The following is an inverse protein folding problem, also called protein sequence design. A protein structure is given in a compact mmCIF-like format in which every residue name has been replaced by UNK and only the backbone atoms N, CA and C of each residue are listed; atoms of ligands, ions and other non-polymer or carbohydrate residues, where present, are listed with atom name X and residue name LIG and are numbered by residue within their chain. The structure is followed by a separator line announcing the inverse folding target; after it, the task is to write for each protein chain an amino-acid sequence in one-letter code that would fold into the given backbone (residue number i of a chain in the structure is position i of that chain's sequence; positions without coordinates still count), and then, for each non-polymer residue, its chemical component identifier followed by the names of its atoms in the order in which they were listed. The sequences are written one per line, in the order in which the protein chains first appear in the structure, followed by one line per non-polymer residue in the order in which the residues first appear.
data_IF_023296038942
#
_entry.id   IF_023296038942
#
_cell.length_a   1.000
_cell.length_b   1.000
_cell.length_c   1.000
_cell.angle_alpha   90.00
_cell.angle_beta   90.00
_cell.angle_gamma   90.00
#
_symmetry.space_group_name_H-M   'P 1'
#
loop_
_entity.id
_entity.type
_entity.pdbx_description
1 polymer ?
#
# COMPACT_ATOMS: atom_id res chain seq x y z
N UNK A 1 -37.85 31.68 -7.69
CA UNK A 1 -38.40 30.08 -7.21
C UNK A 1 -38.18 29.41 -8.64
N UNK A 2 -38.56 30.05 -9.89
CA UNK A 2 -38.64 29.18 -10.98
C UNK A 2 -37.66 28.95 -11.64
N UNK A 3 -36.02 29.82 -11.55
CA UNK A 3 -35.06 29.55 -12.38
C UNK A 3 -34.03 28.81 -11.63
N UNK A 4 -34.52 27.70 -10.57
CA UNK A 4 -33.61 27.25 -9.77
C UNK A 4 -33.68 25.59 -9.66
N UNK A 5 -35.06 25.42 -10.26
CA UNK A 5 -35.77 24.36 -11.09
C UNK A 5 -35.42 23.52 -12.11
N UNK A 6 -35.03 24.63 -13.14
CA UNK A 6 -34.72 24.28 -14.24
C UNK A 6 -33.03 23.93 -14.34
N UNK A 7 -32.02 23.98 -13.50
CA UNK A 7 -30.85 23.29 -13.39
C UNK A 7 -30.40 22.15 -13.36
N UNK A 8 -31.48 21.34 -12.29
CA UNK A 8 -31.57 20.17 -11.49
C UNK A 8 -32.10 18.84 -12.71
N UNK A 9 -32.80 19.44 -13.50
CA UNK A 9 -33.00 18.84 -14.78
C UNK A 9 -32.23 18.32 -16.27
N UNK A 10 -30.97 19.01 -16.50
CA UNK A 10 -30.49 18.87 -17.73
C UNK A 10 -29.72 17.22 -17.42
N UNK A 11 -30.20 16.43 -17.63
CA UNK A 11 -29.69 14.51 -18.10
C UNK A 11 -28.65 15.18 -18.79
N UNK A 12 -27.05 14.68 -18.13
CA UNK A 12 -25.99 15.52 -18.62
C UNK A 12 -25.97 14.42 -19.92
N UNK A 13 -25.60 15.60 -20.55
CA UNK A 13 -25.13 14.73 -22.26
C UNK A 13 -24.19 13.06 -22.04
N UNK A 14 -24.94 12.24 -23.08
CA UNK A 14 -23.83 10.78 -22.53
C UNK A 14 -22.48 11.52 -23.45
N UNK A 15 -21.92 10.82 -22.45
CA UNK A 15 -19.79 10.55 -22.71
C UNK A 15 -19.94 10.51 -24.07
N UNK A 16 -19.09 11.52 -24.87
CA UNK A 16 -18.88 11.23 -26.38
C UNK A 16 -17.42 10.66 -26.04
N UNK A 17 -17.29 9.09 -26.45
CA UNK A 17 -16.14 8.63 -26.33
C UNK A 17 -15.06 9.12 -28.16
N UNK A 18 -14.54 10.46 -27.74
CA UNK A 18 -14.12 10.83 -29.05
C UNK A 18 -12.57 10.13 -28.32
N UNK A 19 -11.87 9.22 -29.04
CA UNK A 19 -10.90 8.26 -29.44
C UNK A 19 -10.31 9.47 -30.08
N UNK A 20 -10.30 9.43 -31.16
CA UNK A 20 -9.27 10.40 -32.33
C UNK A 20 -8.87 11.82 -31.37
N UNK A 21 -9.98 12.13 -31.08
CA UNK A 21 -9.15 13.86 -29.66
C UNK A 21 -8.55 13.03 -28.94
N UNK A 22 -8.62 12.66 -28.26
CA UNK A 22 -7.97 12.06 -27.28
C UNK A 22 -6.29 11.59 -28.04
N UNK A 23 -6.29 10.54 -28.18
CA UNK A 23 -4.97 10.76 -29.53
C UNK A 23 -4.20 11.82 -29.72
N UNK A 24 -4.65 12.84 -30.53
CA UNK A 24 -4.42 13.79 -30.86
C UNK A 24 -3.48 15.10 -29.59
N UNK A 25 -4.53 14.97 -28.78
CA UNK A 25 -4.04 15.23 -27.40
C UNK A 25 -3.11 14.80 -26.52
N UNK A 26 -2.67 13.53 -26.86
CA UNK A 26 -1.60 12.81 -26.03
C UNK A 26 -0.44 12.94 -27.15
N UNK A 27 -0.65 13.07 -28.27
CA UNK A 27 0.57 13.41 -29.12
C UNK A 27 1.28 14.78 -28.95
N UNK A 28 0.57 15.75 -29.01
CA UNK A 28 0.42 17.03 -28.43
C UNK A 28 0.94 17.20 -27.22
N UNK A 29 1.10 16.55 -26.01
CA UNK A 29 1.49 16.43 -24.75
C UNK A 29 2.80 15.53 -24.54
N UNK A 30 3.18 15.00 -25.43
CA UNK A 30 4.49 13.85 -25.45
C UNK A 30 6.02 14.68 -25.91
N UNK A 31 6.57 15.03 -24.84
CA UNK A 31 7.68 15.91 -24.73
C UNK A 31 9.03 15.27 -24.96
N UNK A 32 8.70 14.05 -25.14
CA UNK A 32 9.70 12.74 -25.76
C UNK A 32 11.15 12.91 -24.89
N UNK A 33 10.81 13.04 -23.26
CA UNK A 33 12.13 13.03 -22.60
C UNK A 33 12.72 12.00 -22.17
N UNK A 34 13.91 11.64 -22.16
CA UNK A 34 14.59 10.63 -21.61
C UNK A 34 13.95 9.71 -20.20
N UNK A 35 13.78 9.09 -19.74
CA UNK A 35 13.07 8.02 -19.22
C UNK A 35 13.38 8.42 -17.68
N UNK A 36 15.41 8.84 -17.55
CA UNK A 36 15.98 9.53 -16.29
C UNK A 36 14.71 10.89 -15.95
N UNK A 37 14.38 11.54 -16.74
CA UNK A 37 13.79 12.71 -16.58
C UNK A 37 12.46 12.90 -15.66
N UNK A 38 11.52 11.53 -16.40
CA UNK A 38 10.31 10.88 -15.93
C UNK A 38 10.24 10.45 -14.43
N UNK A 39 11.16 8.67 -14.83
CA UNK A 39 11.35 8.41 -13.43
C UNK A 39 10.48 7.02 -12.91
N UNK A 40 9.16 7.41 -14.18
CA UNK A 40 7.65 6.75 -14.12
C UNK A 40 8.18 4.94 -14.78
N UNK A 41 7.49 4.27 -14.29
CA UNK A 41 6.81 3.11 -14.24
C UNK A 41 6.03 2.69 -14.00
N UNK A 42 5.60 2.04 -15.34
CA UNK A 42 4.41 0.87 -15.57
C UNK A 42 4.17 -0.39 -15.24
N UNK A 43 3.22 -0.67 -14.64
CA UNK A 43 3.14 -2.22 -14.32
C UNK A 43 1.46 -2.65 -13.92
N UNK A 44 1.65 -3.37 -14.37
CA UNK A 44 -0.18 -4.23 -14.39
C UNK A 44 -0.16 -4.70 -12.77
N UNK A 45 -1.30 -4.57 -12.17
CA UNK A 45 -1.58 -4.53 -10.82
C UNK A 45 -2.11 -6.11 -10.96
N UNK A 46 -2.48 -6.97 -11.96
CA UNK A 46 -3.68 -8.29 -12.09
C UNK A 46 -4.59 -7.69 -11.47
N UNK A 47 -5.69 -9.17 -11.90
CA UNK A 47 -6.83 -9.08 -11.37
C UNK A 47 -7.30 -9.21 -9.68
N UNK A 48 -8.05 -8.05 -8.87
CA UNK A 48 -8.45 -7.95 -7.63
C UNK A 48 -9.73 -8.51 -8.08
N UNK A 49 -9.77 -9.77 -7.25
CA UNK A 49 -11.77 -10.64 -7.44
C UNK A 49 -12.32 -9.68 -6.56
N UNK A 50 -12.31 -9.29 -5.72
CA UNK A 50 -13.09 -8.57 -4.71
C UNK A 50 -12.15 -7.27 -4.40
N UNK A 51 -13.06 -6.15 -5.12
CA UNK A 51 -12.58 -4.79 -4.70
C UNK A 51 -12.71 -4.32 -3.50
N UNK A 52 -13.76 -4.74 -2.34
CA UNK A 52 -13.83 -4.83 -1.00
C UNK A 52 -13.11 -5.21 -0.07
N UNK A 53 -12.26 -6.48 -0.69
CA UNK A 53 -11.06 -7.45 0.29
C UNK A 53 -10.14 -6.21 0.36
N UNK A 54 -9.90 -5.71 1.24
CA UNK A 54 -8.58 -4.70 1.75
C UNK A 54 -6.99 -5.39 1.78
N UNK A 55 -7.68 -6.64 2.15
CA UNK A 55 -6.41 -7.22 2.63
C UNK A 55 -5.32 -7.56 1.19
N UNK A 56 -6.27 -8.10 0.58
CA UNK A 56 -5.93 -8.56 -0.93
C UNK A 56 -5.65 -7.77 -1.79
N UNK A 57 -6.60 -6.51 -1.96
CA UNK A 57 -6.38 -5.03 -2.55
C UNK A 57 -4.61 -4.39 -2.11
N UNK A 58 -4.36 -4.48 -1.27
CA UNK A 58 -2.91 -3.79 -0.24
C UNK A 58 -2.35 -4.71 -0.79
N UNK A 59 -2.51 -6.27 -0.51
CA UNK A 59 -1.63 -7.01 -1.36
C UNK A 59 -1.00 -6.97 -2.91
N UNK A 60 -2.10 -6.55 -3.63
CA UNK A 60 -1.69 -6.71 -4.79
C UNK A 60 -0.67 -5.31 -5.03
N UNK A 61 -1.41 -4.22 -4.78
CA UNK A 61 -0.39 -3.05 -4.92
C UNK A 61 0.84 -2.91 -3.61
N UNK A 62 0.96 -3.63 -2.70
CA UNK A 62 2.44 -3.81 -2.19
C UNK A 62 3.15 -4.87 -3.42
N UNK A 63 2.27 -5.45 -3.95
CA UNK A 63 3.34 -6.64 -5.09
C UNK A 63 4.00 -5.81 -6.15
N UNK A 64 2.90 -5.41 -7.04
CA UNK A 64 3.10 -4.25 -7.95
C UNK A 64 4.31 -2.74 -7.87
N UNK A 65 4.39 -2.33 -6.90
CA UNK A 65 5.21 -1.54 -6.56
C UNK A 65 6.30 -1.85 -6.17
N UNK A 66 6.37 -3.43 -5.48
CA UNK A 66 8.11 -4.22 -5.62
C UNK A 66 8.26 -4.76 -6.51
N UNK A 67 7.86 -4.76 -7.74
CA UNK A 67 8.00 -4.67 -8.91
C UNK A 67 8.25 -3.90 -9.71
N UNK A 68 7.37 -2.58 -9.66
CA UNK A 68 8.40 -1.28 -10.33
C UNK A 68 9.48 -0.82 -10.05
N UNK A 69 9.66 -0.83 -8.40
CA UNK A 69 10.93 -1.04 -7.60
C UNK A 69 11.96 -1.45 -8.77
N UNK A 70 12.08 -2.81 -8.60
CA UNK A 70 12.68 -3.61 -8.79
C UNK A 70 13.34 -3.27 -10.59
N UNK A 71 12.28 -3.30 -11.48
CA UNK A 71 12.49 -2.62 -12.73
C UNK A 71 13.38 -1.41 -12.56
N UNK A 72 13.05 -0.47 -11.85
CA UNK A 72 13.39 1.04 -11.84
C UNK A 72 15.05 0.99 -11.49
N UNK A 73 15.39 -0.14 -10.50
CA UNK A 73 16.80 -0.23 -9.99
C UNK A 73 17.30 -0.97 -10.74
N UNK A 74 17.18 -1.67 -11.76
CA UNK A 74 17.68 -1.91 -12.78
C UNK A 74 17.94 -1.07 -14.24
N UNK A 75 17.10 -0.25 -14.27
CA UNK A 75 17.07 0.81 -15.55
C UNK A 75 18.35 2.02 -14.58
N UNK A 76 18.10 2.03 -13.73
CA UNK A 76 18.99 3.46 -12.61
C UNK A 76 19.99 2.74 -12.50
N UNK A 77 21.09 1.59 -12.56
CA UNK A 77 22.31 0.60 -12.28
C UNK A 77 22.64 0.75 -14.08
N UNK A 78 22.00 0.58 -14.71
CA UNK A 78 22.07 0.57 -16.48
C UNK A 78 22.36 2.37 -17.04
N UNK A 79 22.05 3.32 -16.23
CA UNK A 79 22.26 4.84 -16.66
C UNK A 79 23.14 5.35 -15.51
N UNK A 80 23.75 4.26 -14.85
CA UNK A 80 24.65 4.70 -13.89
C UNK A 80 24.48 5.51 -12.45
N UNK A 81 22.83 5.70 -12.31
CA UNK A 81 22.41 6.66 -11.35
C UNK A 81 22.74 6.31 -9.79
N UNK A 82 23.23 7.01 -8.65
CA UNK A 82 23.05 6.33 -7.55
C UNK A 82 21.75 6.36 -6.92
N UNK A 83 21.06 5.01 -6.52
CA UNK A 83 19.74 5.16 -5.85
C UNK A 83 19.38 5.33 -4.50
N UNK A 84 20.72 4.50 -3.85
CA UNK A 84 20.68 4.10 -2.44
C UNK A 84 20.76 5.40 -1.89
N UNK A 85 20.17 5.55 -0.75
CA UNK A 85 20.19 6.95 0.12
C UNK A 85 21.77 6.21 1.27
N UNK A 86 23.11 7.12 1.15
CA UNK A 86 23.83 6.56 1.78
C UNK A 86 23.69 7.34 3.24
N UNK A 87 24.10 6.33 4.70
CA UNK A 87 23.85 6.79 5.94
C UNK A 87 24.25 7.98 6.47
N UNK A 88 25.58 8.33 6.02
CA UNK A 88 26.00 9.55 6.25
C UNK A 88 25.58 10.52 5.42
N UNK A 89 24.15 10.90 4.79
CA UNK A 89 23.61 11.47 4.16
C UNK A 89 22.27 12.04 5.18
N UNK A 90 22.92 13.25 5.78
CA UNK A 90 21.55 13.99 7.18
C UNK A 90 21.32 15.06 5.97
N UNK A 91 20.00 14.80 5.82
CA UNK A 91 18.72 15.72 4.96
C UNK A 91 17.44 15.40 5.94
N UNK A 92 17.02 16.84 5.39
CA UNK A 92 15.37 16.87 6.17
C UNK A 92 14.50 15.49 5.55
N UNK A 93 14.04 15.19 6.69
CA UNK A 93 13.26 13.81 6.15
C UNK A 93 11.77 14.04 6.34
N UNK A 94 10.60 13.36 5.47
CA UNK A 94 8.99 13.77 5.57
C UNK A 94 8.53 13.46 6.69
N UNK A 95 9.45 12.86 7.79
CA UNK A 95 9.19 12.31 9.13
C UNK A 95 9.81 12.81 10.17
N UNK A 96 9.72 13.47 11.13
CA UNK A 96 10.98 13.91 12.18
C UNK A 96 10.65 12.66 13.44
N UNK A 97 12.47 12.80 13.80
CA UNK A 97 13.35 11.49 14.48
C UNK A 97 11.67 11.31 15.90
N UNK A 98 11.32 12.76 16.23
CA UNK A 98 10.60 12.29 17.58
C UNK A 98 9.56 11.71 17.08
N UNK A 99 8.74 12.16 16.24
CA UNK A 99 7.75 10.96 15.84
C UNK A 99 7.64 9.25 15.23
N UNK A 100 8.80 8.97 14.74
CA UNK A 100 9.30 7.87 14.29
C UNK A 100 9.86 7.18 15.56
N UNK A 101 10.29 7.68 16.54
CA UNK A 101 10.54 7.30 18.10
C UNK A 101 9.30 6.84 18.48
N UNK A 102 8.44 7.59 18.60
CA UNK A 102 7.31 7.35 18.69
C UNK A 102 6.26 6.00 18.50
N UNK A 103 6.54 5.88 17.28
CA UNK A 103 5.42 5.15 15.97
C UNK A 103 6.36 3.83 16.50
N UNK A 104 8.09 3.66 16.85
CA UNK A 104 8.55 2.44 17.65
C UNK A 104 8.05 2.02 18.85
N UNK A 105 8.09 3.10 20.38
CA UNK A 105 7.71 2.45 20.97
C UNK A 105 6.22 1.87 20.88
N UNK A 106 5.19 2.33 19.97
CA UNK A 106 3.77 1.74 19.89
C UNK A 106 4.21 0.32 19.12
N UNK A 107 4.99 0.07 18.80
CA UNK A 107 5.09 -1.09 17.76
C UNK A 107 5.46 -1.75 18.97
N UNK A 108 6.27 -1.37 19.84
CA UNK A 108 6.92 -2.32 20.86
C UNK A 108 6.11 -2.67 21.61
N UNK A 109 5.40 -2.13 22.35
CA UNK A 109 4.30 -2.21 23.28
C UNK A 109 3.21 -3.14 22.54
N UNK A 110 2.54 -2.83 21.30
CA UNK A 110 1.83 -3.77 20.74
C UNK A 110 2.35 -5.40 20.81
N UNK A 111 3.57 -5.32 20.63
CA UNK A 111 3.85 -6.51 20.11
C UNK A 111 3.77 -7.12 21.51
N UNK A 112 4.52 -6.70 22.45
CA UNK A 112 4.53 -7.17 24.44
C UNK A 112 2.86 -7.38 24.50
N UNK A 113 2.29 -6.70 24.48
CA UNK A 113 0.91 -6.92 24.93
C UNK A 113 0.68 -8.30 23.93
N UNK A 114 0.83 -8.27 22.88
CA UNK A 114 1.04 -9.98 21.90
C UNK A 114 0.57 -11.12 22.84
N UNK A 115 2.31 -10.66 22.98
CA UNK A 115 3.17 -11.58 23.75
C UNK A 115 2.92 -11.98 24.83
N UNK A 116 2.01 -11.56 26.17
CA UNK A 116 1.56 -11.38 27.22
C UNK A 116 0.07 -12.21 26.87
N UNK A 117 -0.62 -11.55 26.30
CA UNK A 117 -1.89 -12.16 26.00
C UNK A 117 -1.71 -13.83 25.48
N UNK A 118 -0.61 -14.04 24.17
CA UNK A 118 -0.52 -15.22 23.65
C UNK A 118 0.01 -16.54 25.23
N UNK A 119 1.08 -16.31 26.24
CA UNK A 119 1.42 -16.74 27.19
C UNK A 119 0.05 -16.94 28.13
N UNK A 120 -0.46 -15.92 28.72
CA UNK A 120 -1.52 -16.49 29.15
C UNK A 120 -2.73 -17.32 28.61
N UNK A 121 -2.98 -17.39 27.52
CA UNK A 121 -3.78 -18.40 26.61
C UNK A 121 -3.02 -20.17 26.96
N UNK A 122 -1.40 -20.09 26.41
CA UNK A 122 -1.19 -21.06 26.37
C UNK A 122 -1.16 -21.89 27.88
N UNK A 123 -0.57 -20.89 28.87
CA UNK A 123 -0.59 -21.49 30.58
C UNK A 123 -1.86 -21.89 30.85
N UNK A 124 -3.41 -21.22 30.55
CA UNK A 124 -4.94 -21.77 30.34
C UNK A 124 -5.01 -22.94 29.86
N UNK A 125 -4.62 -23.16 28.41
CA UNK A 125 -4.89 -24.49 27.87
C UNK A 125 -4.25 -25.61 28.93
N UNK A 126 -2.43 -25.18 29.05
CA UNK A 126 -1.66 -26.37 29.82
C UNK A 126 -2.65 -26.96 30.89
N UNK A 127 -3.38 -26.02 31.79
CA UNK A 127 -3.78 -25.72 32.92
C UNK A 127 -5.12 -27.10 32.35
N UNK A 128 -6.06 -26.33 31.54
CA UNK A 128 -7.36 -27.54 31.24
C UNK A 128 -6.75 -28.99 30.80
N UNK A 129 -5.87 -28.85 30.36
CA UNK A 129 -5.31 -30.42 29.62
C UNK A 129 -4.85 -31.17 31.25
N UNK A 130 -4.08 -30.65 32.21
CA UNK A 130 -4.11 -30.98 33.65
C UNK A 130 -5.29 -31.52 34.54
N UNK A 131 -5.95 -30.43 34.39
CA UNK A 131 -7.70 -30.48 34.55
C UNK A 131 -8.30 -32.02 34.07
N UNK A 132 -8.38 -32.29 33.27
CA UNK A 132 -8.92 -32.87 32.46
C UNK A 132 -8.61 -34.50 32.78
N UNK A 133 -7.15 -34.34 32.43
CA UNK A 133 -5.94 -36.10 32.68
C UNK A 133 -6.67 -36.35 34.38
N UNK A 134 -6.40 -35.00 35.52
CA UNK A 134 -6.64 -36.07 36.96
C UNK A 134 -8.32 -36.09 36.85
N UNK A 135 -9.54 -35.56 36.04
CA UNK A 135 -10.20 -36.10 36.17
C UNK A 135 -10.99 -37.15 35.45
N UNK A 136 -10.05 -38.20 34.53
CA UNK A 136 -10.58 -39.08 34.19
C UNK A 136 -9.59 -40.58 34.64
N UNK A 137 -8.38 -39.70 35.42
CA UNK A 137 -7.52 -40.60 36.14
C UNK A 137 -8.18 -41.52 37.69
N UNK A 138 -9.17 -39.98 37.98
CA UNK A 138 -9.73 -40.76 38.79
C UNK A 138 -11.18 -41.52 38.86
N UNK A 139 -11.26 -42.11 38.01
CA UNK A 139 -12.86 -42.83 37.30
C UNK A 139 -12.12 -44.10 37.21
#
# INVERSE_FOLDING_TARGET
MRAYQNTLAKKREPIKKDVKGLESALEEMDDHLDWKETLDMSVDLGEVDNANDDIKRELAFYEASVKAVMDGRKKLKENGIPYLRPDDYLAEMVKDDKKMKMIEQKKTAIEEEKRQKLRKIIIRNKNKKRSNRKKYSRR
#
